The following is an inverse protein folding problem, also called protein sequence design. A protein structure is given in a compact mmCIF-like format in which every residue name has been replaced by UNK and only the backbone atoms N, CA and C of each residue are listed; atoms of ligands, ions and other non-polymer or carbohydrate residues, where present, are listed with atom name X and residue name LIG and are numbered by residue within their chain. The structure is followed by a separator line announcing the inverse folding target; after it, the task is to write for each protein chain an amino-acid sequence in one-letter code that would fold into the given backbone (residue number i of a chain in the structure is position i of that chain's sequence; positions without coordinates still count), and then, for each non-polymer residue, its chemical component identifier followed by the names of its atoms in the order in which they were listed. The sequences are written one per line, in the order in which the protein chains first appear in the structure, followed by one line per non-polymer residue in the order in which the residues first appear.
data_IF_343002050622
#
_entry.id   IF_343002050622
#
_cell.length_a   1.000
_cell.length_b   1.000
_cell.length_c   1.000
_cell.angle_alpha   90.00
_cell.angle_beta   90.00
_cell.angle_gamma   90.00
#
_symmetry.space_group_name_H-M   'P 1'
#
loop_
_entity.id
_entity.type
_entity.pdbx_description
1 polymer ?
#
# COMPACT_ATOMS: atom_id res chain seq x y z
N UNK A 1 15.05 -64.31 -24.74
CA UNK A 1 14.69 -65.41 -23.65
C UNK A 1 14.02 -65.13 -22.91
N UNK A 2 12.28 -65.88 -22.87
CA UNK A 2 11.57 -65.51 -22.41
C UNK A 2 11.51 -66.37 -20.41
N UNK A 3 10.93 -65.71 -19.52
CA UNK A 3 10.12 -66.52 -18.74
C UNK A 3 9.50 -65.46 -17.66
N UNK A 4 8.71 -65.14 -17.22
CA UNK A 4 7.04 -65.69 -16.86
C UNK A 4 6.80 -66.12 -15.54
N UNK A 5 5.84 -64.81 -14.97
CA UNK A 5 4.99 -65.43 -14.06
C UNK A 5 5.27 -65.34 -12.21
N UNK A 6 4.44 -64.78 -11.66
CA UNK A 6 3.51 -64.87 -10.49
C UNK A 6 2.45 -63.95 -10.35
N UNK A 7 1.24 -64.14 -10.70
CA UNK A 7 -0.08 -63.98 -10.13
C UNK A 7 -0.20 -64.49 -8.57
N UNK A 8 -1.44 -64.06 -7.83
CA UNK A 8 -2.15 -64.85 -7.30
C UNK A 8 -2.83 -63.45 -6.57
N UNK A 9 -4.81 -63.51 -6.79
CA UNK A 9 -5.51 -62.93 -6.05
C UNK A 9 -5.84 -63.46 -5.16
N UNK A 10 -6.33 -62.66 -3.95
CA UNK A 10 -7.62 -63.40 -3.22
C UNK A 10 -8.91 -62.30 -2.17
N UNK A 11 -9.74 -62.36 -2.17
CA UNK A 11 -10.51 -61.57 -1.86
C UNK A 11 -12.04 -62.95 -1.38
N UNK A 12 -12.13 -62.32 -0.11
CA UNK A 12 -13.55 -63.03 0.43
C UNK A 12 -13.43 -64.50 1.23
N UNK A 13 -13.62 -64.21 3.28
CA UNK A 13 -14.74 -64.63 3.18
C UNK A 13 -15.08 -63.73 5.14
N UNK A 14 -16.17 -63.87 5.09
CA UNK A 14 -17.00 -63.65 5.87
C UNK A 14 -17.66 -64.83 6.74
N UNK A 15 -18.02 -64.42 7.98
CA UNK A 15 -19.54 -65.24 8.92
C UNK A 15 -18.94 -66.34 9.59
N UNK A 16 -19.99 -66.23 10.91
CA UNK A 16 -19.98 -66.55 12.29
C UNK A 16 -20.05 -66.02 13.27
N UNK A 17 -20.36 -65.36 13.92
CA UNK A 17 -21.40 -65.38 14.86
C UNK A 17 -21.34 -66.25 15.95
N UNK A 18 -22.40 -65.65 17.46
CA UNK A 18 -23.29 -64.81 17.58
C UNK A 18 -23.59 -64.06 19.03
N UNK A 19 -24.68 -63.21 18.35
CA UNK A 19 -25.28 -62.51 19.36
C UNK A 19 -25.43 -62.94 21.12
N UNK A 20 -25.39 -62.07 21.59
CA UNK A 20 -26.09 -61.46 22.87
C UNK A 20 -26.30 -60.59 23.51
N UNK A 21 -27.61 -59.85 23.99
CA UNK A 21 -28.15 -59.00 24.62
C UNK A 21 -27.88 -58.22 25.65
N UNK A 22 -28.33 -56.90 25.44
CA UNK A 22 -28.91 -55.82 26.37
C UNK A 22 -27.44 -54.98 26.83
N UNK A 23 -28.11 -53.44 27.33
CA UNK A 23 -28.09 -52.84 28.08
C UNK A 23 -26.97 -51.61 27.89
N UNK A 24 -27.31 -50.49 27.37
CA UNK A 24 -27.50 -49.31 28.07
C UNK A 24 -28.01 -48.10 26.46
N UNK A 25 -29.11 -47.44 27.14
CA UNK A 25 -29.50 -46.41 26.01
C UNK A 25 -28.60 -45.09 26.28
N UNK A 26 -27.70 -44.28 25.46
CA UNK A 26 -27.55 -43.29 25.76
C UNK A 26 -27.92 -42.58 24.30
N UNK A 27 -29.21 -41.71 24.62
CA UNK A 27 -29.63 -40.48 23.72
C UNK A 27 -28.86 -39.68 23.15
N UNK A 28 -28.05 -40.26 21.62
CA UNK A 28 -26.95 -38.98 20.84
C UNK A 28 -28.34 -37.48 20.67
N UNK A 29 -28.40 -37.11 21.36
CA UNK A 29 -28.24 -35.92 20.92
C UNK A 29 -27.89 -34.66 19.79
N UNK A 30 -28.31 -35.46 18.93
CA UNK A 30 -27.67 -34.74 17.53
C UNK A 30 -27.99 -33.20 17.64
N UNK A 31 -26.68 -32.64 18.33
CA UNK A 31 -26.84 -30.92 18.21
C UNK A 31 -26.65 -30.72 16.64
N UNK A 32 -27.96 -30.10 16.22
CA UNK A 32 -27.38 -28.99 14.69
C UNK A 32 -26.63 -28.11 15.29
N UNK A 33 -25.36 -28.11 14.89
CA UNK A 33 -24.64 -27.05 14.86
C UNK A 33 -25.36 -25.65 14.55
N UNK A 34 -26.26 -24.79 14.71
CA UNK A 34 -26.35 -23.48 14.38
C UNK A 34 -25.85 -23.07 13.51
N UNK A 35 -25.92 -23.19 12.03
CA UNK A 35 -25.31 -22.46 11.28
C UNK A 35 -24.84 -20.31 11.91
N UNK A 36 -23.89 -20.43 12.02
CA UNK A 36 -23.44 -19.09 12.38
C UNK A 36 -24.45 -18.00 11.57
N UNK A 37 -25.79 -16.91 12.33
CA UNK A 37 -26.37 -16.10 11.26
C UNK A 37 -25.14 -15.43 10.98
N UNK A 38 -25.29 -14.95 9.36
CA UNK A 38 -24.52 -14.26 8.90
C UNK A 38 -24.72 -12.72 9.75
N UNK A 39 -23.39 -12.11 9.47
CA UNK A 39 -23.36 -10.46 10.13
C UNK A 39 -24.32 -9.89 9.26
N UNK A 40 -25.21 -8.89 10.90
CA UNK A 40 -25.82 -7.99 10.39
C UNK A 40 -25.64 -7.04 9.05
N UNK A 41 -26.65 -6.75 7.94
CA UNK A 41 -25.93 -5.86 7.40
C UNK A 41 -25.88 -5.10 7.55
N UNK A 42 -25.97 -3.84 6.87
CA UNK A 42 -25.08 -2.14 7.28
C UNK A 42 -26.45 -1.72 7.58
N UNK A 43 -26.38 -0.90 8.71
CA UNK A 43 -27.32 -0.33 9.36
C UNK A 43 -28.41 0.49 8.69
N UNK A 44 -29.24 1.14 8.66
CA UNK A 44 -30.24 1.63 7.68
C UNK A 44 -29.70 3.12 7.86
N UNK A 45 -29.24 3.37 8.40
CA UNK A 45 -28.00 5.03 8.86
C UNK A 45 -27.08 4.42 7.65
N UNK A 46 -26.23 3.81 7.62
CA UNK A 46 -25.50 3.88 6.45
C UNK A 46 -25.79 3.32 5.23
N UNK A 47 -27.12 2.61 4.77
CA UNK A 47 -27.98 2.73 3.83
C UNK A 47 -28.36 3.99 3.10
N UNK A 48 -28.92 4.98 3.94
CA UNK A 48 -29.34 6.25 3.40
C UNK A 48 -28.25 7.02 3.44
N UNK A 49 -27.03 7.40 3.93
CA UNK A 49 -25.97 7.83 3.80
C UNK A 49 -25.37 7.24 2.33
N UNK A 50 -24.93 6.22 2.18
CA UNK A 50 -24.40 5.72 1.12
C UNK A 50 -25.26 5.81 -0.19
N UNK A 51 -26.69 5.74 0.09
CA UNK A 51 -27.39 6.41 -1.23
C UNK A 51 -27.70 7.91 -1.28
N UNK A 52 -27.66 8.34 -0.90
CA UNK A 52 -27.56 9.58 -0.52
C UNK A 52 -26.06 10.35 -1.35
N UNK A 53 -25.07 9.81 -1.37
CA UNK A 53 -23.63 10.24 -1.70
C UNK A 53 -23.10 9.41 -2.53
N UNK A 54 -23.49 8.21 -3.27
CA UNK A 54 -22.70 7.97 -4.28
C UNK A 54 -23.30 8.50 -5.42
N UNK A 55 -24.18 9.52 -5.95
CA UNK A 55 -24.51 10.17 -6.48
C UNK A 55 -24.27 11.70 -6.81
N UNK A 56 -23.57 11.89 -7.94
CA UNK A 56 -22.96 13.73 -7.97
C UNK A 56 -24.37 14.45 -7.89
N UNK A 57 -25.27 14.04 -8.51
CA UNK A 57 -26.42 15.03 -8.83
C UNK A 57 -26.92 15.60 -7.47
N UNK A 58 -27.23 16.63 -7.26
CA UNK A 58 -27.90 17.45 -6.34
C UNK A 58 -26.43 17.75 -5.16
N UNK A 59 -25.48 16.98 -5.02
CA UNK A 59 -24.44 17.20 -4.42
C UNK A 59 -22.89 18.19 -4.71
N UNK A 60 -22.31 18.78 -3.63
CA UNK A 60 -21.28 19.83 -4.08
C UNK A 60 -20.46 18.44 -3.86
N UNK A 61 -19.50 18.69 -4.94
CA UNK A 61 -18.05 17.72 -5.35
C UNK A 61 -16.97 18.03 -3.99
N UNK A 62 -17.55 19.05 -3.25
CA UNK A 62 -15.86 19.18 -2.44
C UNK A 62 -16.57 17.97 -1.44
N UNK A 63 -17.97 18.55 -1.04
CA UNK A 63 -18.69 17.20 0.46
C UNK A 63 -18.61 16.38 -0.52
N UNK A 64 -18.91 15.84 -1.99
CA UNK A 64 -18.28 14.20 -1.38
C UNK A 64 -17.20 14.22 -1.98
N UNK A 65 -16.10 14.82 -1.90
CA UNK A 65 -14.85 14.85 -1.71
C UNK A 65 -14.11 14.39 0.03
N UNK A 66 -15.28 14.67 0.59
CA UNK A 66 -15.06 14.46 2.21
C UNK A 66 -15.20 13.41 2.58
N UNK A 67 -17.15 13.44 2.07
CA UNK A 67 -17.70 11.80 2.32
C UNK A 67 -17.02 10.75 2.11
N UNK A 68 -16.53 10.64 0.70
CA UNK A 68 -15.25 9.68 0.17
C UNK A 68 -14.21 9.26 0.56
N UNK A 69 -13.54 10.62 1.09
CA UNK A 69 -12.13 10.15 1.45
C UNK A 69 -11.79 9.03 1.99
N UNK A 70 -10.38 8.53 1.91
CA UNK A 70 -10.44 7.52 2.06
C UNK A 70 -9.85 7.09 4.06
N UNK A 71 -10.24 6.32 4.70
CA UNK A 71 -9.44 5.74 6.07
C UNK A 71 -8.01 5.18 5.54
N UNK A 72 -6.76 5.92 6.31
CA UNK A 72 -6.03 5.26 5.83
C UNK A 72 -5.25 4.43 7.63
N UNK A 73 -4.92 3.66 7.14
CA UNK A 73 -3.86 2.85 8.88
C UNK A 73 -2.90 2.88 8.08
N UNK A 74 -1.36 3.73 8.65
CA UNK A 74 -0.04 3.39 9.13
C UNK A 74 0.47 2.28 9.27
N UNK A 75 0.94 0.98 8.89
CA UNK A 75 1.59 0.20 9.51
C UNK A 75 2.19 0.26 10.90
N UNK A 76 2.13 -0.77 12.00
CA UNK A 76 2.00 -0.88 12.92
C UNK A 76 4.06 -0.33 12.98
N UNK A 77 4.21 0.27 14.21
CA UNK A 77 5.59 0.85 14.03
C UNK A 77 6.33 1.51 12.69
N UNK A 78 5.45 2.27 12.19
CA UNK A 78 5.77 3.33 10.95
C UNK A 78 6.37 4.61 11.70
N UNK A 79 7.52 4.76 10.99
CA UNK A 79 8.46 5.87 11.58
C UNK A 79 8.55 6.68 10.37
N UNK A 80 8.65 6.67 9.26
CA UNK A 80 8.35 7.40 8.19
C UNK A 80 6.79 8.08 8.09
N UNK A 81 6.65 8.93 9.03
CA UNK A 81 5.07 9.59 8.94
C UNK A 81 5.03 10.56 7.93
N UNK A 82 3.92 10.35 7.36
CA UNK A 82 3.09 11.58 6.40
C UNK A 82 3.69 13.43 6.90
N UNK A 83 3.70 14.02 5.93
CA UNK A 83 3.82 15.93 6.73
C UNK A 83 3.02 16.68 4.95
N UNK A 84 2.94 17.76 5.89
CA UNK A 84 2.79 18.63 4.94
C UNK A 84 3.57 18.69 3.90
N UNK A 85 3.20 19.65 3.15
CA UNK A 85 4.08 19.77 1.84
C UNK A 85 4.77 21.26 2.97
N UNK A 86 4.43 22.37 3.33
CA UNK A 86 5.19 23.59 4.33
C UNK A 86 5.93 22.67 4.85
N UNK A 87 5.67 21.84 5.84
CA UNK A 87 7.11 21.15 6.89
C UNK A 87 7.77 20.84 5.69
N UNK A 88 7.44 20.21 4.89
CA UNK A 88 8.91 19.49 4.01
C UNK A 88 9.91 20.67 3.43
N UNK A 89 9.16 21.94 2.75
CA UNK A 89 9.78 23.02 2.33
C UNK A 89 10.61 23.69 3.07
N UNK A 90 10.39 23.61 4.58
CA UNK A 90 11.46 24.55 5.51
C UNK A 90 13.06 23.73 5.56
N UNK A 91 12.50 22.45 5.11
CA UNK A 91 13.72 21.28 5.74
C UNK A 91 14.63 21.36 4.02
N UNK A 92 14.35 21.80 3.06
CA UNK A 92 14.91 21.73 1.70
C UNK A 92 15.13 23.26 1.27
N UNK A 93 15.88 22.90 0.09
CA UNK A 93 16.61 23.85 -0.60
C UNK A 93 16.32 23.96 -2.26
N UNK A 94 15.85 24.71 -3.35
CA UNK A 94 15.68 24.17 -4.31
C UNK A 94 17.34 24.15 -4.80
N UNK A 95 17.68 23.59 -5.98
CA UNK A 95 18.59 23.01 -6.72
C UNK A 95 18.05 23.09 -8.20
N UNK A 96 19.23 24.20 -8.80
CA UNK A 96 19.06 23.63 -10.34
C UNK A 96 18.07 24.67 -10.87
N UNK A 97 17.74 26.13 -10.06
CA UNK A 97 16.84 26.82 -10.67
C UNK A 97 16.69 27.77 -9.24
N UNK A 98 16.00 29.03 -9.42
CA UNK A 98 15.93 30.12 -8.88
C UNK A 98 15.42 29.19 -7.25
N UNK A 99 16.23 30.26 -5.86
CA UNK A 99 15.74 29.14 -4.63
C UNK A 99 15.51 30.29 -3.67
N UNK A 100 13.85 31.07 -3.71
CA UNK A 100 13.58 31.61 -2.56
C UNK A 100 13.20 31.11 -1.41
N UNK A 101 13.87 32.16 -0.28
CA UNK A 101 14.29 31.73 0.76
C UNK A 101 13.18 32.59 1.67
N UNK A 102 12.59 32.01 2.89
CA UNK A 102 12.34 30.44 3.06
C UNK A 102 11.46 29.98 1.93
N UNK A 103 11.75 28.60 1.41
CA UNK A 103 10.32 28.34 0.67
C UNK A 103 9.49 27.95 1.35
N UNK A 104 8.42 28.12 0.31
CA UNK A 104 6.62 28.05 0.90
C UNK A 104 5.95 27.31 -0.11
N UNK A 105 4.55 26.76 -0.10
CA UNK A 105 3.87 26.10 -0.97
C UNK A 105 3.66 27.11 -2.03
N UNK A 106 3.68 28.59 -1.78
CA UNK A 106 3.38 29.81 -2.57
C UNK A 106 4.27 30.42 -3.57
N UNK A 107 5.61 29.62 -3.20
CA UNK A 107 6.54 30.32 -3.79
C UNK A 107 7.64 29.42 -4.33
N UNK A 108 7.27 28.73 -5.03
CA UNK A 108 8.34 27.56 -5.42
C UNK A 108 8.58 27.78 -7.13
N UNK A 109 9.61 28.19 -7.47
CA UNK A 109 9.91 28.57 -8.68
C UNK A 109 9.39 27.60 -10.09
N UNK A 110 8.79 28.39 -10.77
CA UNK A 110 8.97 27.47 -12.42
C UNK A 110 10.72 27.03 -12.40
N UNK A 111 10.31 25.68 -12.50
CA UNK A 111 11.44 25.20 -13.60
C UNK A 111 11.32 24.11 -13.82
N UNK A 112 12.43 23.08 -14.56
CA UNK A 112 12.52 21.94 -15.48
C UNK A 112 12.77 20.75 -14.61
N UNK A 113 12.77 19.51 -15.38
CA UNK A 113 13.15 17.98 -14.59
C UNK A 113 14.78 18.00 -13.34
N UNK A 114 15.53 19.53 -14.09
CA UNK A 114 16.57 19.23 -13.61
C UNK A 114 16.75 19.99 -12.37
N UNK A 115 15.26 20.33 -11.73
CA UNK A 115 15.68 21.30 -10.69
C UNK A 115 15.18 20.07 -9.62
N UNK A 116 15.33 20.52 -8.42
CA UNK A 116 15.54 19.09 -7.02
C UNK A 116 15.19 20.35 -5.90
N UNK A 117 14.58 19.58 -5.14
CA UNK A 117 14.50 19.95 -3.56
C UNK A 117 15.11 19.24 -3.04
N UNK A 118 16.55 19.41 -2.54
CA UNK A 118 17.46 19.13 -1.77
C UNK A 118 17.27 19.26 -0.14
N UNK A 119 17.71 18.46 0.93
CA UNK A 119 17.71 18.34 1.98
C UNK A 119 18.54 19.68 2.28
N UNK A 120 18.52 20.64 3.44
CA UNK A 120 19.36 20.82 4.28
C UNK A 120 20.31 21.06 4.98
N UNK A 121 19.78 19.68 5.79
CA UNK A 121 21.17 18.78 6.00
C UNK A 121 21.49 17.79 4.98
N UNK A 122 23.07 17.48 5.28
CA UNK A 122 23.72 16.20 4.77
C UNK A 122 22.85 14.90 4.95
N UNK A 123 22.82 14.40 4.19
CA UNK A 123 23.21 12.98 4.48
C UNK A 123 24.13 12.04 4.41
N UNK A 124 24.53 11.57 5.94
CA UNK A 124 25.36 11.04 5.41
C UNK A 124 25.95 9.85 4.81
N UNK A 125 25.13 9.02 4.08
CA UNK A 125 25.44 8.10 3.62
C UNK A 125 23.91 7.95 2.92
N UNK A 126 24.33 7.15 1.40
CA UNK A 126 22.97 7.09 0.71
C UNK A 126 21.92 6.24 1.18
N UNK A 127 21.93 5.21 2.52
CA UNK A 127 20.89 5.05 3.28
C UNK A 127 20.80 5.43 4.72
N UNK A 128 21.43 6.63 4.52
CA UNK A 128 21.28 7.20 5.67
C UNK A 128 20.17 7.96 6.08
N UNK A 129 19.65 8.33 7.32
CA UNK A 129 18.34 9.11 7.81
C UNK A 129 18.44 9.54 9.08
N UNK A 130 19.86 10.25 9.10
CA UNK A 130 20.44 11.09 10.28
C UNK A 130 19.41 12.52 10.36
N UNK A 131 18.20 12.60 9.35
CA UNK A 131 18.25 14.12 9.24
C UNK A 131 16.29 13.76 10.00
N UNK A 132 15.96 14.66 11.35
CA UNK A 132 14.79 14.29 12.05
C UNK A 132 13.66 14.58 11.13
N UNK A 133 13.38 15.78 10.14
CA UNK A 133 12.42 16.05 9.41
C UNK A 133 11.96 14.95 8.48
N UNK A 134 12.94 13.81 7.79
CA UNK A 134 12.58 12.76 7.46
C UNK A 134 11.37 11.69 8.04
N UNK A 135 10.84 11.98 9.44
CA UNK A 135 10.24 10.96 10.10
C UNK A 135 8.73 11.89 10.60
N UNK A 136 8.63 12.97 9.67
CA UNK A 136 6.86 13.63 9.14
C UNK A 136 6.58 13.96 10.55
N UNK A 137 5.45 14.12 10.18
CA UNK A 137 4.44 14.64 11.33
C UNK A 137 3.48 13.75 11.90
N UNK A 138 2.90 13.72 12.96
CA UNK A 138 1.35 13.35 13.49
C UNK A 138 0.25 13.61 12.15
N UNK A 139 -0.12 12.05 12.34
CA UNK A 139 -1.20 12.32 10.53
C UNK A 139 -2.08 12.96 11.10
N UNK A 140 -2.45 12.70 12.04
CA UNK A 140 -4.25 13.72 12.62
C UNK A 140 -3.66 15.07 12.46
N UNK A 141 -2.54 16.01 12.29
CA UNK A 141 -2.01 17.20 11.49
C UNK A 141 -2.03 17.33 9.97
N UNK A 142 -1.73 16.34 9.57
CA UNK A 142 -1.40 16.33 8.27
C UNK A 142 -2.24 16.20 7.11
N UNK A 143 -2.23 17.67 6.14
CA UNK A 143 -3.37 17.63 5.28
C UNK A 143 -2.98 16.29 4.25
N UNK A 144 -4.49 16.14 3.56
CA UNK A 144 -4.58 15.56 2.59
C UNK A 144 -5.08 16.24 1.30
N UNK A 145 -4.05 16.31 0.19
CA UNK A 145 -3.86 17.44 -1.08
C UNK A 145 -5.36 16.77 -2.13
N UNK A 146 -6.26 17.35 -2.17
CA UNK A 146 -7.32 16.41 -3.25
C UNK A 146 -7.77 17.55 -4.11
N UNK A 147 -6.97 17.21 -5.64
CA UNK A 147 -7.79 17.39 -6.76
C UNK A 147 -9.04 16.73 -6.99
N UNK A 148 -10.13 17.52 -7.79
CA UNK A 148 -11.09 17.31 -8.28
C UNK A 148 -11.22 17.38 -10.22
N UNK A 149 -10.78 16.30 -10.42
CA UNK A 149 -10.25 15.95 -11.57
C UNK A 149 -12.10 15.34 -12.56
N UNK A 150 -12.33 16.53 -13.67
CA UNK A 150 -13.05 16.24 -14.78
C UNK A 150 -12.69 15.61 -16.00
N UNK A 151 -12.95 14.83 -16.26
CA UNK A 151 -12.63 13.65 -17.88
C UNK A 151 -14.09 13.31 -17.88
N UNK A 152 -14.13 14.14 -19.58
CA UNK A 152 -15.87 13.38 -19.86
C UNK A 152 -16.71 12.96 -19.44
N UNK A 153 -17.12 11.60 -18.94
CA UNK A 153 -18.53 11.55 -17.96
C UNK A 153 -17.92 11.37 -16.88
N UNK A 154 -16.56 10.96 -16.38
CA UNK A 154 -15.47 10.53 -15.32
C UNK A 154 -15.52 12.16 -14.39
N UNK A 155 -15.52 11.99 -12.92
CA UNK A 155 -15.19 12.50 -12.03
C UNK A 155 -14.32 12.18 -10.97
N UNK A 156 -13.20 12.61 -11.17
CA UNK A 156 -12.42 11.49 -9.89
C UNK A 156 -11.87 12.60 -8.81
N UNK A 157 -12.04 12.21 -7.29
CA UNK A 157 -11.04 12.91 -6.46
C UNK A 157 -9.51 11.91 -6.07
N UNK A 158 -8.77 12.83 -6.57
CA UNK A 158 -7.13 12.02 -6.75
C UNK A 158 -6.82 12.74 -5.26
N UNK A 159 -6.18 11.85 -4.33
CA UNK A 159 -5.90 12.22 -2.84
C UNK A 159 -4.35 11.90 -2.79
N UNK A 160 -3.66 12.64 -2.33
CA UNK A 160 -2.68 12.87 -2.78
C UNK A 160 -1.83 12.96 -1.26
N UNK A 161 -1.17 12.35 -0.92
CA UNK A 161 -0.49 12.03 0.83
C UNK A 161 1.10 12.04 0.24
N UNK A 162 1.49 13.22 1.05
CA UNK A 162 3.09 13.08 1.26
C UNK A 162 3.44 12.67 2.52
N UNK A 163 4.64 12.17 1.99
CA UNK A 163 5.56 11.47 3.08
C UNK A 163 7.11 11.73 2.83
N UNK A 164 7.77 12.34 3.59
CA UNK A 164 9.29 13.75 3.47
C UNK A 164 9.97 12.69 3.31
N UNK A 165 10.09 11.32 3.50
CA UNK A 165 10.80 9.92 2.73
C UNK A 165 10.57 8.85 2.91
N UNK A 166 10.77 8.20 1.81
CA UNK A 166 10.41 6.91 1.62
C UNK A 166 11.42 5.98 1.86
N UNK A 167 11.56 4.53 2.91
CA UNK A 167 12.68 3.83 2.89
C UNK A 167 13.27 2.58 2.02
N UNK A 168 12.38 2.61 0.90
CA UNK A 168 12.03 1.15 -0.17
C UNK A 168 11.62 -0.24 0.54
N UNK A 169 13.01 -0.60 -0.19
CA UNK A 169 13.37 -1.81 0.46
C UNK A 169 14.32 -2.20 0.85
N UNK A 170 14.34 -3.94 1.80
CA UNK A 170 15.62 -4.21 2.35
C UNK A 170 15.45 -5.83 1.43
N UNK A 171 16.80 -6.13 0.63
CA UNK A 171 17.20 -6.73 -0.67
C UNK A 171 17.93 -7.49 0.00
N UNK A 172 18.15 -8.67 -0.33
CA UNK A 172 19.49 -9.72 -1.02
C UNK A 172 20.58 -8.94 -1.67
N UNK A 173 21.41 -8.66 -1.55
CA UNK A 173 22.49 -7.94 -2.79
C UNK A 173 22.88 -9.48 -3.36
N UNK A 174 22.96 -10.45 -3.09
CA UNK A 174 23.83 -11.38 -3.47
C UNK A 174 22.57 -12.70 -3.77
N UNK A 175 22.74 -14.04 -3.48
CA UNK A 175 22.15 -15.06 -3.38
C UNK A 175 21.18 -15.60 -2.06
N UNK A 176 20.04 -15.40 -2.56
CA UNK A 176 18.68 -15.10 -1.43
C UNK A 176 18.87 -17.14 -0.77
N UNK A 177 19.50 -17.34 0.47
CA UNK A 177 19.03 -18.31 0.79
C UNK A 177 17.78 -19.38 1.53
N UNK A 178 16.85 -18.06 1.38
CA UNK A 178 15.90 -18.86 1.95
C UNK A 178 15.49 -19.21 3.50
N UNK A 179 16.82 -18.96 4.16
CA UNK A 179 16.74 -19.96 5.48
C UNK A 179 17.21 -21.41 5.65
N UNK A 180 17.93 -21.63 3.97
CA UNK A 180 18.17 -22.80 4.03
C UNK A 180 19.47 -23.55 4.95
N UNK A 181 19.13 -24.21 5.16
CA UNK A 181 20.40 -25.32 6.06
C UNK A 181 21.62 -26.09 4.82
N UNK A 182 22.28 -25.56 5.29
CA UNK A 182 23.45 -25.76 4.29
C UNK A 182 23.99 -27.16 4.76
N UNK A 183 23.58 -27.76 6.26
CA UNK A 183 24.43 -28.94 6.54
C UNK A 183 23.36 -29.89 6.59
N UNK A 184 23.49 -31.11 6.61
CA UNK A 184 21.95 -32.48 6.94
C UNK A 184 21.75 -32.04 8.15
N UNK A 185 19.90 -32.10 7.63
CA UNK A 185 19.14 -32.21 9.00
C UNK A 185 19.10 -33.28 9.94
N UNK A 186 18.67 -32.34 11.60
CA UNK A 186 19.08 -34.03 12.59
C UNK A 186 17.14 -33.72 12.77
N UNK A 187 16.62 -34.96 13.65
CA UNK A 187 15.80 -34.95 14.03
C UNK A 187 14.97 -33.65 14.82
N UNK A 188 15.77 -32.30 15.29
CA UNK A 188 15.53 -31.66 16.04
C UNK A 188 15.55 -30.19 15.48
N UNK A 189 16.19 -30.11 14.07
CA UNK A 189 16.33 -29.07 13.00
C UNK A 189 17.33 -29.16 12.60
N UNK A 190 17.78 -27.63 12.18
CA UNK A 190 19.23 -27.47 11.00
C UNK A 190 19.68 -27.22 12.41
N UNK A 191 21.20 -27.99 12.26
CA UNK A 191 21.88 -28.00 13.44
C UNK A 191 23.06 -26.83 13.41
N UNK A 192 23.08 -26.25 12.12
CA UNK A 192 23.96 -25.32 11.40
C UNK A 192 23.37 -23.88 11.11
N UNK A 193 23.92 -22.51 11.44
CA UNK A 193 23.16 -21.47 11.08
C UNK A 193 22.60 -21.04 10.02
N UNK A 194 21.59 -20.73 9.60
CA UNK A 194 20.97 -20.84 8.30
C UNK A 194 21.60 -20.15 7.37
N UNK A 195 21.57 -20.30 6.36
CA UNK A 195 21.69 -19.12 5.14
C UNK A 195 20.50 -18.29 4.56
N UNK A 196 20.39 -16.73 4.67
CA UNK A 196 19.42 -16.21 4.12
C UNK A 196 19.54 -15.15 3.04
N UNK A 197 20.68 -14.81 2.99
CA UNK A 197 21.43 -14.00 2.80
C UNK A 197 22.79 -14.07 2.03
N UNK A 198 23.39 -14.37 0.94
CA UNK A 198 24.85 -14.42 0.90
C UNK A 198 24.82 -13.30 -0.11
N UNK A 199 26.45 -12.15 0.74
CA UNK A 199 26.31 -11.12 -0.07
C UNK A 199 26.11 -9.75 0.90
N UNK A 200 25.33 -10.41 1.50
CA UNK A 200 24.22 -9.22 2.74
C UNK A 200 23.54 -8.34 2.20
N UNK A 201 22.91 -7.94 3.50
CA UNK A 201 21.63 -6.89 2.97
C UNK A 201 21.80 -5.53 2.88
N UNK A 202 21.00 -5.12 1.89
CA UNK A 202 20.78 -3.55 1.73
C UNK A 202 19.84 -2.90 1.09
N UNK A 203 19.08 -1.83 1.36
CA UNK A 203 18.11 -1.15 1.49
C UNK A 203 17.79 -0.44 0.16
N UNK A 204 17.21 -0.25 -1.01
CA UNK A 204 16.85 -0.12 -2.47
C UNK A 204 15.76 0.89 -2.48
N UNK A 205 15.89 2.01 -3.08
CA UNK A 205 14.86 2.52 -3.81
C UNK A 205 14.08 3.52 -2.33
N UNK A 206 15.45 4.04 -1.59
CA UNK A 206 14.77 5.12 -0.64
C UNK A 206 14.91 6.62 -1.67
N UNK A 207 14.08 7.22 -1.07
CA UNK A 207 14.02 8.81 -1.59
C UNK A 207 13.63 9.87 -0.37
N UNK A 208 13.93 10.82 -0.44
CA UNK A 208 13.76 12.10 0.17
C UNK A 208 12.49 12.45 -0.60
N UNK A 209 11.11 13.02 0.03
CA UNK A 209 10.21 12.97 -0.48
C UNK A 209 9.15 11.82 -1.59
N UNK A 210 8.02 11.56 -1.15
CA UNK A 210 7.23 10.61 -1.50
C UNK A 210 6.24 11.60 -2.05
N UNK A 211 5.56 10.99 -2.88
CA UNK A 211 4.09 11.48 -2.89
C UNK A 211 3.40 9.88 -3.31
N UNK A 212 2.67 9.41 -2.63
CA UNK A 212 1.75 8.27 -3.14
C UNK A 212 -0.19 8.91 -3.49
N UNK A 213 -0.91 8.32 -4.11
CA UNK A 213 -2.25 8.61 -3.81
C UNK A 213 -3.46 7.68 -3.98
N UNK A 214 -4.73 7.97 -4.10
CA UNK A 214 -5.63 7.15 -3.93
C UNK A 214 -6.71 8.19 -4.98
N UNK A 215 -7.47 7.16 -5.62
CA UNK A 215 -8.70 8.03 -6.45
C UNK A 215 -9.87 6.97 -6.06
N UNK A 216 -10.62 8.44 -5.78
CA UNK A 216 -12.61 7.97 -5.77
C UNK A 216 -12.83 8.68 -7.21
N UNK A 217 -13.16 7.24 -7.84
CA UNK A 217 -13.80 7.78 -9.12
C UNK A 217 -15.71 7.81 -9.38
N UNK A 218 -16.10 8.80 -9.94
CA UNK A 218 -17.49 8.33 -10.13
C UNK A 218 -17.63 8.68 -11.87
N UNK A 219 -18.53 8.03 -12.32
CA UNK A 219 -19.01 7.68 -14.07
C UNK A 219 -19.95 7.73 -14.23
N UNK A 220 -20.67 8.73 -15.08
CA UNK A 220 -22.31 8.84 -15.60
C UNK A 220 -22.69 9.54 -14.12
N UNK A 221 -22.44 10.15 -13.43
CA UNK A 221 -22.87 10.86 -12.09
C UNK A 221 -23.01 9.63 -10.90
N UNK A 222 -22.37 8.83 -10.52
CA UNK A 222 -22.56 7.31 -9.67
C UNK A 222 -21.00 7.34 -9.51
N UNK A 223 -21.41 6.89 -8.12
CA UNK A 223 -19.98 6.17 -7.49
C UNK A 223 -19.42 4.74 -8.30
N UNK A 224 -18.53 4.78 -8.47
CA UNK A 224 -17.89 3.65 -9.32
C UNK A 224 -16.41 3.08 -8.94
N UNK A 225 -15.63 3.43 -8.44
CA UNK A 225 -14.52 3.02 -7.68
C UNK A 225 -13.41 3.54 -6.96
N UNK A 226 -13.20 2.53 -6.53
CA UNK A 226 -11.55 3.01 -5.49
C UNK A 226 -10.38 2.96 -6.42
N UNK A 227 -9.53 3.20 -6.22
CA UNK A 227 -8.16 3.28 -6.71
C UNK A 227 -7.03 3.26 -5.56
N UNK A 228 -6.75 2.22 -5.56
CA UNK A 228 -5.05 1.97 -4.52
C UNK A 228 -4.11 2.17 -5.18
N UNK A 229 -3.14 3.03 -4.90
CA UNK A 229 -2.13 3.15 -5.59
C UNK A 229 -1.13 2.22 -5.11
N UNK A 230 -0.31 1.90 -5.67
CA UNK A 230 0.74 0.31 -5.28
C UNK A 230 1.99 0.59 -6.16
N UNK A 231 2.88 -0.28 -6.48
CA UNK A 231 3.69 -0.52 -7.00
C UNK A 231 3.45 -1.01 -8.53
N UNK A 232 3.75 -0.51 -9.74
CA UNK A 232 3.15 -0.96 -10.84
C UNK A 232 4.18 -2.37 -11.30
N UNK A 233 3.19 -3.42 -11.37
CA UNK A 233 3.70 -4.74 -11.36
C UNK A 233 2.03 -5.73 -12.28
N UNK A 234 2.70 -6.55 -12.68
CA UNK A 234 1.52 -7.76 -12.92
C UNK A 234 1.15 -8.28 -11.63
N UNK A 235 1.97 -8.42 -10.77
CA UNK A 235 1.51 -8.98 -9.18
C UNK A 235 0.90 -8.23 -8.63
N UNK A 236 0.91 -6.60 -8.52
CA UNK A 236 -0.17 -6.05 -7.77
C UNK A 236 -1.04 -5.40 -8.28
N UNK A 237 -1.20 -5.65 -9.73
CA UNK A 237 -2.37 -5.56 -10.51
C UNK A 237 -3.62 -6.75 -10.03
N UNK A 238 -3.30 -7.66 -9.34
CA UNK A 238 -3.95 -8.82 -9.36
C UNK A 238 -5.04 -8.41 -7.93
N UNK A 239 -4.12 -7.95 -6.92
CA UNK A 239 -4.41 -7.55 -5.85
C UNK A 239 -4.93 -5.95 -4.96
N UNK A 240 -4.57 -5.01 -5.99
CA UNK A 240 -4.41 -3.91 -5.30
C UNK A 240 -4.86 -3.03 -7.08
N UNK A 241 -4.72 -1.86 -7.03
CA UNK A 241 -5.29 -0.56 -8.00
C UNK A 241 -7.22 -0.45 -7.84
N UNK A 242 -7.52 -0.60 -8.95
CA UNK A 242 -8.74 -0.57 -8.88
C UNK A 242 -9.97 -1.78 -8.47
N UNK A 243 -11.01 -1.30 -7.25
CA UNK A 243 -11.87 -1.80 -6.75
C UNK A 243 -13.07 -0.98 -7.31
N UNK A 244 -13.89 -1.86 -7.63
CA UNK A 244 -15.35 -1.45 -8.33
C UNK A 244 -16.14 -1.30 -7.10
N UNK A 245 -17.35 -0.15 -7.26
CA UNK A 245 -18.32 -0.20 -5.94
C UNK A 245 -19.22 -1.21 -6.70
N UNK A 246 -20.35 -1.71 -5.77
CA UNK A 246 -20.81 -3.27 -5.61
C UNK A 246 -22.23 -1.98 -5.11
N UNK A 247 -22.29 -1.12 -4.84
CA UNK A 247 -23.91 -0.53 -4.13
C UNK A 247 -23.34 -0.57 -2.32
N UNK A 248 -22.43 -1.62 -2.16
CA UNK A 248 -22.27 -1.96 -0.79
C UNK A 248 -20.71 -1.70 -0.26
N UNK A 249 -19.47 -2.42 -1.20
CA UNK A 249 -18.32 -2.06 -0.64
C UNK A 249 -17.73 -1.70 -2.21
N UNK A 250 -16.03 -1.12 -2.32
CA UNK A 250 -15.42 -1.32 -2.77
C UNK A 250 -14.88 -2.95 -3.15
N UNK A 251 -14.96 -3.20 -4.52
CA UNK A 251 -14.70 -4.76 -4.40
C UNK A 251 -13.76 -5.48 -5.59
N UNK A 252 -12.57 -6.15 -5.72
CA UNK A 252 -11.72 -7.04 -6.79
C UNK A 252 -11.76 -8.28 -6.37
N UNK A 253 -12.20 -8.95 -7.40
CA UNK A 253 -12.18 -10.55 -7.29
C UNK A 253 -13.28 -10.60 -6.06
N UNK A 254 -12.39 -11.39 -4.74
CA UNK A 254 -12.74 -11.92 -3.83
C UNK A 254 -12.37 -10.59 -2.18
N UNK A 255 -11.70 -9.71 -2.85
CA UNK A 255 -11.28 -8.86 -1.96
C UNK A 255 -12.48 -7.80 -1.77
N UNK A 256 -12.70 -7.39 -0.89
CA UNK A 256 -13.21 -6.16 -0.45
C UNK A 256 -12.88 -5.34 0.32
N UNK A 257 -12.60 -3.94 0.20
CA UNK A 257 -12.30 -2.70 1.12
C UNK A 257 -13.44 -3.19 2.46
N UNK A 258 -12.81 -2.63 3.54
CA UNK A 258 -13.59 -2.12 4.83
C UNK A 258 -14.01 -0.90 4.71
N UNK A 259 -15.28 -0.40 5.28
CA UNK A 259 -16.14 0.96 4.82
C UNK A 259 -15.55 1.18 6.48
N UNK A 260 -15.16 2.73 6.89
CA UNK A 260 -15.36 3.15 8.14
C UNK A 260 -16.63 4.34 8.15
N UNK A 261 -17.10 4.80 9.17
CA UNK A 261 -18.04 5.70 9.20
C UNK A 261 -19.04 5.29 7.62
N UNK A 262 -19.16 4.21 7.42
CA UNK A 262 -20.06 4.10 6.08
C UNK A 262 -19.49 4.59 4.82
N UNK A 263 -18.68 5.28 4.64
CA UNK A 263 -18.55 6.00 3.27
C UNK A 263 -16.74 6.09 3.25
N UNK A 264 -16.15 5.69 4.18
CA UNK A 264 -14.19 5.73 4.07
C UNK A 264 -13.66 4.43 3.85
N UNK A 265 -14.01 4.19 2.66
CA UNK A 265 -13.01 3.45 2.29
C UNK A 265 -11.88 2.87 2.90
N UNK A 266 -11.15 1.78 3.74
CA UNK A 266 -9.96 1.49 4.63
C UNK A 266 -8.46 0.74 3.64
N UNK A 267 -7.60 1.74 3.53
CA UNK A 267 -6.39 1.65 2.97
C UNK A 267 -5.54 1.65 4.36
N UNK A 268 -4.33 0.18 3.85
CA UNK A 268 -3.42 -0.04 4.69
C UNK A 268 -2.20 0.80 4.32
N UNK A 269 -1.41 1.48 4.48
CA UNK A 269 -0.11 1.91 3.76
C UNK A 269 1.30 1.08 4.53
N UNK A 270 1.70 0.44 3.82
CA UNK A 270 3.29 -0.43 3.97
C UNK A 270 4.23 0.53 4.44
N UNK A 271 4.88 -0.43 5.07
CA UNK A 271 5.70 0.16 6.16
C UNK A 271 7.26 0.24 5.72
N UNK A 272 7.25 1.88 5.43
CA UNK A 272 8.34 2.55 5.43
C UNK A 272 8.14 2.69 3.30
N UNK A 273 7.70 1.81 2.91
CA UNK A 273 7.32 1.82 1.24
C UNK A 273 6.06 2.80 1.11
N UNK A 274 5.15 2.90 1.34
CA UNK A 274 4.02 3.90 1.44
C UNK A 274 2.67 3.22 0.68
N UNK A 275 2.99 2.03 -0.10
CA UNK A 275 1.75 1.56 -1.03
C UNK A 275 0.75 1.50 -0.07
N UNK A 276 -0.34 1.53 -0.74
CA UNK A 276 -1.49 1.29 -0.43
C UNK A 276 -2.31 -0.04 -0.76
N UNK A 277 -2.57 -0.84 0.00
CA UNK A 277 -3.37 -2.46 -0.12
C UNK A 277 -4.83 -1.93 0.78
N UNK A 278 -5.27 -2.85 0.41
CA UNK A 278 -6.97 -2.98 0.44
C UNK A 278 -6.67 -4.03 1.93
N UNK A 279 -5.58 -4.88 2.82
CA UNK A 279 -5.89 -5.88 3.54
C UNK A 279 -4.16 -5.72 4.47
N UNK A 280 -4.36 -5.95 5.56
CA UNK A 280 -2.88 -6.17 6.38
C UNK A 280 -2.30 -7.47 5.99
N UNK A 281 -1.46 -7.60 6.32
CA UNK A 281 -0.38 -8.81 5.89
C UNK A 281 0.69 -8.70 4.94
N UNK A 282 1.37 -9.27 4.85
CA UNK A 282 2.57 -9.20 3.54
C UNK A 282 1.99 -9.46 2.35
N UNK A 283 2.32 -8.44 1.28
CA UNK A 283 1.74 -8.67 -0.20
C UNK A 283 3.00 -8.46 -0.77
N UNK A 284 3.08 -9.44 -1.56
CA UNK A 284 4.05 -9.84 -2.52
C UNK A 284 3.98 -8.83 -4.10
N UNK A 285 4.69 -7.69 -4.26
CA UNK A 285 4.80 -7.09 -5.46
C UNK A 285 5.79 -7.26 -6.85
N UNK A 286 6.86 -7.85 -6.17
CA UNK A 286 7.78 -8.30 -7.12
C UNK A 286 8.77 -9.68 -6.76
N UNK A 287 8.82 -10.18 -7.71
CA UNK A 287 10.06 -11.66 -7.40
C UNK A 287 11.16 -11.11 -7.87
N UNK A 288 12.19 -11.20 -7.57
CA UNK A 288 13.70 -11.08 -7.92
C UNK A 288 14.16 -12.23 -8.64
N UNK A 289 15.27 -12.05 -9.68
CA UNK A 289 16.36 -12.65 -10.04
C UNK A 289 17.12 -13.93 -9.01
N UNK A 290 17.64 -13.40 -8.26
CA UNK A 290 18.01 -14.51 -6.83
C UNK A 290 17.63 -15.25 -5.82
N UNK A 291 15.41 -14.90 -6.77
CA UNK A 291 15.19 -15.88 -5.29
C UNK A 291 14.11 -14.91 -4.46
N UNK A 292 14.39 -13.85 -4.18
CA UNK A 292 14.11 -13.08 -3.21
C UNK A 292 12.78 -12.52 -3.77
N UNK A 293 11.78 -12.06 -2.58
CA UNK A 293 10.67 -11.34 -3.36
C UNK A 293 10.73 -9.98 -2.59
N UNK A 294 10.45 -9.24 -3.62
CA UNK A 294 9.91 -7.75 -2.45
C UNK A 294 8.53 -7.43 -1.96
N UNK A 295 8.56 -7.54 -0.68
CA UNK A 295 7.33 -7.49 0.36
C UNK A 295 6.95 -6.34 0.76
N UNK A 296 5.58 -5.80 0.72
CA UNK A 296 5.08 -4.84 1.64
C UNK A 296 4.35 -5.16 2.96
N UNK A 297 4.49 -5.10 3.80
CA UNK A 297 4.04 -5.51 5.33
C UNK A 297 2.94 -4.32 5.62
N UNK A 298 1.25 -4.39 5.96
CA UNK A 298 0.97 -4.02 6.26
C UNK A 298 0.45 -4.22 7.89
N UNK A 299 -0.29 -3.22 8.37
CA UNK A 299 -0.83 -3.52 10.09
C UNK A 299 -1.96 -2.78 10.17
N UNK A 300 -2.44 -2.99 11.92
CA UNK A 300 -3.32 -1.81 12.04
C UNK A 300 -2.60 -0.93 13.00
N UNK A 301 -1.71 -0.32 12.14
CA UNK A 301 -1.17 0.99 13.08
C UNK A 301 -1.82 2.02 13.36
N UNK A 302 -1.61 3.24 13.29
CA UNK A 302 -1.92 4.60 13.40
C UNK A 302 -2.46 4.52 12.24
N UNK A 303 -3.89 5.28 13.25
CA UNK A 303 -5.08 5.87 11.94
C UNK A 303 -5.27 6.99 11.60
N UNK A 304 -5.12 7.75 10.25
CA UNK A 304 -5.17 8.59 9.56
C UNK A 304 -6.59 8.71 9.13
N UNK A 305 -7.60 9.46 9.67
CA UNK A 305 -8.66 10.38 9.46
C UNK A 305 -8.93 11.44 8.33
N UNK A 306 -8.29 11.56 6.85
CA UNK A 306 -8.12 12.09 5.82
C UNK A 306 -9.10 13.31 5.91
N UNK A 307 -10.64 12.83 5.91
CA UNK A 307 -11.27 13.77 6.01
C UNK A 307 -11.31 14.85 6.62
N UNK A 308 -10.60 14.87 7.91
CA UNK A 308 -10.63 15.79 9.00
C UNK A 308 -9.11 16.90 8.33
N UNK A 309 -8.77 17.08 7.63
CA UNK A 309 -7.36 17.73 7.04
C UNK A 309 -7.78 17.60 5.46
N UNK A 310 -8.73 17.65 4.90
CA UNK A 310 -8.63 17.76 3.18
C UNK A 310 -8.54 19.13 3.24
N UNK A 311 -7.28 19.65 1.91
CA UNK A 311 -6.91 20.65 1.45
C UNK A 311 -7.74 20.60 -0.60
N UNK A 312 -8.46 20.75 -0.91
CA UNK A 312 -9.58 20.37 -2.08
C UNK A 312 -9.19 21.62 -2.65
N UNK A 313 -8.99 21.25 -4.30
CA UNK A 313 -8.57 21.78 -5.50
C UNK A 313 -9.16 21.60 -6.78
N UNK A 314 -10.37 22.46 -7.77
CA UNK A 314 -10.30 21.61 -8.72
C UNK A 314 -8.66 21.59 -9.66
N UNK A 315 -9.19 20.63 -10.61
CA UNK A 315 -7.61 20.44 -11.01
C UNK A 315 -7.49 21.63 -12.23
N UNK A 316 -6.45 22.46 -12.36
CA UNK A 316 -6.08 23.34 -13.40
C UNK A 316 -4.80 22.88 -14.14
N UNK A 317 -4.75 23.47 -15.39
CA UNK A 317 -3.67 23.33 -16.16
C UNK A 317 -2.29 23.58 -14.98
N UNK A 318 -1.02 22.75 -15.43
CA UNK A 318 -0.03 23.50 -14.54
C UNK A 318 0.40 24.55 -15.08
N UNK A 319 0.87 25.96 -14.17
CA UNK A 319 1.38 27.04 -13.74
C UNK A 319 0.31 28.17 -13.54
N UNK A 320 -1.26 26.97 -13.58
CA UNK A 320 -2.27 28.00 -12.76
C UNK A 320 -2.89 27.93 -11.19
N UNK A 321 -2.47 26.97 -10.94
CA UNK A 321 -2.12 27.03 -9.58
C UNK A 321 -1.84 28.32 -8.63
N UNK A 322 -2.60 28.89 -7.79
CA UNK A 322 -2.47 30.07 -6.75
C UNK A 322 -2.47 29.63 -5.43
N UNK A 323 -2.20 30.45 -4.90
CA UNK A 323 -1.91 30.53 -3.32
C UNK A 323 -1.12 29.23 -2.52
N UNK A 324 -2.00 28.33 -1.69
CA UNK A 324 -1.71 27.33 -1.04
C UNK A 324 -1.11 26.07 -2.25
N UNK A 325 -1.79 25.92 -3.16
CA UNK A 325 -2.00 25.10 -3.95
C UNK A 325 -0.85 25.28 -5.40
N UNK A 326 0.03 26.46 -5.26
CA UNK A 326 0.89 27.01 -6.20
C UNK A 326 2.02 25.61 -6.65
N UNK A 327 2.15 25.05 -5.41
CA UNK A 327 3.18 23.86 -5.30
C UNK A 327 2.91 23.23 -6.11
N UNK A 328 1.61 22.90 -6.62
CA UNK A 328 1.31 21.77 -7.76
C UNK A 328 1.60 22.46 -9.36
N UNK A 329 2.36 23.51 -9.07
CA UNK A 329 2.95 23.90 -10.60
C UNK A 329 4.10 23.52 -10.49
N UNK A 330 5.10 23.22 -8.96
CA UNK A 330 6.38 22.61 -9.72
C UNK A 330 6.65 20.94 -10.13
N UNK A 331 7.66 21.77 -11.11
CA UNK A 331 8.34 20.43 -11.89
C UNK A 331 9.41 19.64 -11.65
N UNK A 332 9.67 20.26 -10.60
CA UNK A 332 11.18 19.44 -9.95
C UNK A 332 11.01 18.17 -9.82
N UNK A 333 12.03 18.08 -8.98
CA UNK A 333 12.16 16.87 -8.18
C UNK A 333 11.71 17.05 -6.82
N UNK A 334 10.99 16.19 -6.10
CA UNK A 334 10.78 16.02 -4.59
C UNK A 334 12.06 15.65 -3.60
N UNK A 335 12.82 16.05 -3.49
CA UNK A 335 13.94 14.94 -3.27
C UNK A 335 15.63 15.42 -3.29
N UNK A 336 16.10 14.41 -3.12
CA UNK A 336 17.76 14.55 -3.47
C UNK A 336 17.93 13.86 -4.64
N UNK A 337 19.28 13.57 -5.35
CA UNK A 337 19.61 13.31 -6.57
C UNK A 337 19.62 11.65 -6.29
N UNK A 338 19.81 10.71 -6.68
CA UNK A 338 20.09 9.57 -6.26
C UNK A 338 21.48 8.80 -5.35
N UNK A 339 21.97 8.53 -5.00
CA UNK A 339 22.96 8.24 -5.03
C UNK A 339 23.48 6.98 -4.24
N UNK A 340 24.74 5.84 -4.60
CA UNK A 340 25.01 4.28 -4.26
C UNK A 340 24.32 3.42 -5.45
N UNK A 341 24.52 4.10 -6.80
CA UNK A 341 23.66 4.02 -7.92
C UNK A 341 24.49 1.91 -8.91
N UNK A 342 25.17 1.40 -7.46
CA UNK A 342 26.52 0.53 -7.88
C UNK A 342 25.43 -0.22 -9.06
N UNK A 343 26.46 -1.67 -8.77
CA UNK A 343 25.69 -3.33 -9.58
C UNK A 343 24.05 -2.94 -9.56
N UNK A 344 23.22 -2.83 -8.44
CA UNK A 344 22.21 -2.57 -8.11
C UNK A 344 21.34 -1.67 -9.15
N UNK A 345 21.87 -0.92 -9.52
CA UNK A 345 21.23 0.12 -10.43
C UNK A 345 21.19 -0.69 -12.64
N UNK A 346 22.48 -1.15 -12.66
CA UNK A 346 22.78 -2.23 -14.05
C UNK A 346 21.65 -3.30 -14.06
N UNK A 347 21.36 -3.54 -13.16
CA UNK A 347 20.61 -5.56 -12.83
C UNK A 347 18.91 -4.73 -12.25
N UNK A 348 18.96 -3.98 -11.49
CA UNK A 348 17.38 -3.93 -10.48
C UNK A 348 16.90 -2.68 -11.19
N UNK A 349 17.44 -1.90 -11.98
CA UNK A 349 17.39 -0.10 -12.30
C UNK A 349 17.00 0.05 -11.01
N UNK A 350 17.82 0.18 -10.21
CA UNK A 350 17.34 0.52 -8.41
C UNK A 350 18.62 1.30 -7.75
N UNK A 351 18.73 1.91 -7.53
CA UNK A 351 19.60 2.77 -6.20
C UNK A 351 19.45 2.90 -5.19
N UNK A 352 20.63 2.47 -4.19
CA UNK A 352 20.05 2.68 -2.45
C UNK A 352 19.06 3.84 -2.34
N UNK A 353 19.82 5.49 -2.79
CA UNK A 353 19.26 6.35 -2.72
C UNK A 353 18.54 6.60 -4.29
N UNK A 354 17.43 7.17 -4.40
CA UNK A 354 16.97 7.28 -5.35
C UNK A 354 16.78 8.90 -5.55
N UNK A 355 16.07 9.34 -6.98
CA UNK A 355 16.06 10.90 -6.91
C UNK A 355 14.12 10.66 -5.97
N UNK A 356 14.63 11.56 -5.76
CA UNK A 356 13.28 12.47 -5.67
C UNK A 356 11.81 11.92 -6.49
N UNK A 357 10.62 12.00 -6.28
CA UNK A 357 9.60 11.70 -6.87
C UNK A 357 9.44 13.15 -8.06
N UNK A 358 8.63 13.32 -9.10
CA UNK A 358 8.20 14.22 -9.86
C UNK A 358 6.46 13.77 -9.39
N UNK A 359 5.87 14.73 -9.15
CA UNK A 359 4.42 14.57 -8.78
C UNK A 359 3.88 14.21 -10.38
N UNK A 360 3.33 13.12 -10.17
CA UNK A 360 2.67 12.68 -11.32
C UNK A 360 0.67 13.26 -11.26
#
# INVERSE_FOLDING_TARGET
MNLKFLVISLAIIALLVPESDAFWSRRRRRRRRRRPKPPPGPSQHCRNQVNLYSVIRGNNLHQLARVWAPAVKLAQGETWKPSSVDFFLRHVNVVGGPNPQPLRPNNLPTCNRNCYLKSKGRLNCASCTNLPFLHGEHPSKVPVYTTIVKKGSEIQFVYRFFFPYNRGKRVCVGLHGGGRCPCPKTPWGCPCPRIYCVGGYSTFGQHVGDWEHMKIVFRNNRLHSMFLSTHNSAITNKHAGTFLWNGLTFQKGHKKLKLEGCTHGVAYAALGSHGFWPNVGNHVYKNLPNGEKLVDKCSHGEAWNTWNTLKIVDQKPRGQYTGDFKFLNFNGRWGNRERGCGLAKKVLNVCILEHGPQRS
#
